data_IF_072648076696
#
_entry.id   IF_072648076696
#
_cell.length_a   1.000
_cell.length_b   1.000
_cell.length_c   1.000
_cell.angle_alpha   90.00
_cell.angle_beta   90.00
_cell.angle_gamma   90.00
#
_symmetry.space_group_name_H-M   'P 1'
#
loop_
_entity.id
_entity.type
_entity.pdbx_description
1 polymer ?
#
# COMPACT_ATOMS: atom_id res chain seq x y z
N UNK A 1 27.93 11.51 0.64
CA UNK A 1 27.70 10.15 0.68
C UNK A 1 26.66 9.28 1.65
N UNK A 2 26.49 8.28 1.12
CA UNK A 2 25.44 7.51 1.76
C UNK A 2 25.63 7.15 3.28
N UNK A 3 27.47 7.06 3.78
CA UNK A 3 27.14 6.66 4.97
C UNK A 3 27.31 8.30 5.96
N UNK A 4 27.37 9.58 5.24
CA UNK A 4 26.83 10.69 5.70
C UNK A 4 25.35 10.42 5.82
N UNK A 5 24.75 10.46 4.99
CA UNK A 5 23.25 10.12 5.09
C UNK A 5 22.73 9.46 6.64
N UNK A 6 23.30 7.74 6.59
CA UNK A 6 23.15 6.99 7.18
C UNK A 6 23.21 7.87 8.87
N UNK A 7 24.87 8.02 8.99
CA UNK A 7 24.59 8.81 10.29
C UNK A 7 24.32 10.26 10.67
N UNK A 8 24.00 10.91 9.29
CA UNK A 8 23.36 12.21 10.02
C UNK A 8 22.29 12.16 10.33
N UNK A 9 21.43 11.45 9.51
CA UNK A 9 20.06 11.07 9.58
C UNK A 9 19.61 10.16 11.21
N UNK A 10 20.90 9.71 11.50
CA UNK A 10 20.68 8.48 12.59
C UNK A 10 19.64 7.66 12.27
N UNK A 11 19.93 6.76 11.47
CA UNK A 11 19.12 5.60 11.03
C UNK A 11 19.96 4.58 11.28
N UNK A 12 18.80 3.53 11.98
CA UNK A 12 19.55 1.87 12.57
C UNK A 12 19.89 1.32 12.02
N UNK A 13 21.09 0.92 11.69
CA UNK A 13 21.80 0.14 10.91
C UNK A 13 21.61 -1.55 11.38
N UNK A 14 21.43 -2.04 12.78
CA UNK A 14 21.34 -3.39 12.81
C UNK A 14 19.97 -3.46 13.53
N UNK A 15 19.62 -4.65 13.82
CA UNK A 15 18.28 -5.03 14.40
C UNK A 15 18.73 -5.14 15.85
N UNK A 16 17.52 -4.39 16.98
CA UNK A 16 17.19 -4.18 17.66
C UNK A 16 16.88 -5.13 19.08
N UNK A 17 16.84 -6.25 18.16
CA UNK A 17 16.84 -7.39 19.02
C UNK A 17 16.51 -8.28 18.41
N UNK A 18 16.51 -10.07 18.92
CA UNK A 18 16.88 -11.10 18.16
C UNK A 18 14.79 -11.48 17.84
N UNK A 19 14.18 -10.76 18.29
CA UNK A 19 12.59 -10.73 17.92
C UNK A 19 12.36 -9.87 16.23
N UNK A 20 12.88 -9.05 16.66
CA UNK A 20 12.28 -8.11 15.68
C UNK A 20 13.27 -8.58 14.49
N UNK A 21 14.92 -8.79 14.65
CA UNK A 21 15.69 -9.55 13.70
C UNK A 21 15.27 -10.93 12.94
N UNK A 22 14.11 -11.83 14.07
CA UNK A 22 13.60 -12.66 13.70
C UNK A 22 12.04 -12.67 12.63
N UNK A 23 11.57 -11.58 12.45
CA UNK A 23 10.12 -10.90 12.00
C UNK A 23 10.21 -9.75 11.04
N UNK A 24 9.77 -10.22 10.16
CA UNK A 24 10.59 -8.98 9.09
C UNK A 24 9.02 -8.34 8.25
N UNK A 25 8.76 -6.80 8.65
CA UNK A 25 7.99 -6.40 8.11
C UNK A 25 7.74 -6.04 6.89
N UNK A 26 7.01 -5.72 5.85
CA UNK A 26 7.44 -4.99 4.56
C UNK A 26 6.34 -3.82 4.57
N UNK A 27 6.78 -2.40 3.80
CA UNK A 27 5.63 -1.73 3.83
C UNK A 27 5.99 -0.59 2.57
N UNK A 28 4.96 -0.70 2.14
CA UNK A 28 3.83 0.46 0.95
C UNK A 28 4.06 1.56 1.14
N UNK A 29 4.85 2.28 0.72
CA UNK A 29 4.56 3.79 1.46
C UNK A 29 4.58 4.81 0.06
N UNK A 30 3.59 5.23 -0.67
CA UNK A 30 2.82 5.95 -1.44
C UNK A 30 3.08 7.35 -1.55
N UNK A 31 3.70 8.10 -1.94
CA UNK A 31 3.99 9.49 -1.72
C UNK A 31 4.60 10.42 -3.19
N UNK A 32 4.06 11.09 -3.08
CA UNK A 32 3.68 12.65 -3.93
C UNK A 32 4.29 13.87 -3.67
N UNK A 33 5.08 14.06 -2.32
CA UNK A 33 5.54 15.31 -2.19
C UNK A 33 5.39 15.75 -0.53
N UNK A 34 6.12 17.09 -0.35
CA UNK A 34 6.96 16.74 1.32
C UNK A 34 8.20 16.05 1.41
N UNK A 35 9.59 15.92 0.44
CA UNK A 35 10.49 15.15 1.01
C UNK A 35 10.61 15.52 2.38
N UNK A 36 10.64 16.03 3.68
CA UNK A 36 10.83 16.35 4.87
C UNK A 36 10.50 15.36 6.01
N UNK A 37 9.06 14.97 5.32
CA UNK A 37 7.86 14.47 6.15
C UNK A 37 7.99 12.94 5.60
N UNK A 38 8.29 12.57 4.19
CA UNK A 38 8.60 11.37 4.24
C UNK A 38 10.01 10.68 4.26
N UNK A 39 10.66 11.53 4.27
CA UNK A 39 12.30 10.94 5.26
C UNK A 39 11.86 10.90 7.05
N UNK A 40 11.45 11.83 7.29
CA UNK A 40 11.27 11.76 8.75
C UNK A 40 10.15 10.43 9.44
N UNK A 41 9.28 10.20 8.01
CA UNK A 41 8.59 8.77 8.38
C UNK A 41 9.82 7.50 7.74
N UNK A 42 10.46 7.92 7.13
CA UNK A 42 10.88 6.93 6.81
C UNK A 42 12.20 6.39 7.83
N UNK A 43 12.34 7.19 8.19
CA UNK A 43 13.74 7.65 9.54
C UNK A 43 12.68 6.77 10.80
N UNK A 44 11.69 7.19 11.22
CA UNK A 44 10.94 6.63 11.99
C UNK A 44 10.62 5.26 11.94
N UNK A 45 10.56 4.70 11.13
CA UNK A 45 9.92 3.13 10.49
C UNK A 45 10.72 1.81 10.08
N UNK A 46 12.18 2.76 9.55
CA UNK A 46 13.63 2.03 9.32
C UNK A 46 13.87 1.20 10.00
N UNK A 47 14.21 0.05 9.91
CA UNK A 47 14.67 -1.39 10.23
C UNK A 47 15.71 -1.92 9.28
N UNK A 48 16.86 -2.35 9.37
CA UNK A 48 17.87 -3.48 7.96
C UNK A 48 17.03 -4.41 8.10
N UNK A 49 16.65 -5.14 8.86
CA UNK A 49 15.86 -6.35 8.56
C UNK A 49 14.52 -6.61 7.80
N UNK A 50 14.04 -5.22 7.67
CA UNK A 50 12.13 -4.64 6.88
C UNK A 50 12.80 -4.74 5.65
N UNK A 51 11.39 -4.53 4.44
CA UNK A 51 11.69 -4.13 3.43
C UNK A 51 10.49 -3.11 2.94
N UNK A 52 11.07 -2.21 1.98
CA UNK A 52 10.27 -0.61 1.74
C UNK A 52 10.05 -0.73 0.19
N UNK A 53 8.91 -0.93 -0.14
CA UNK A 53 8.46 -0.20 -1.95
C UNK A 53 8.01 0.87 -1.48
N UNK A 54 8.62 1.91 -2.05
CA UNK A 54 8.36 3.15 -2.53
C UNK A 54 7.66 3.54 -3.36
N UNK A 55 6.10 3.84 -3.65
CA UNK A 55 5.84 4.39 -4.69
C UNK A 55 5.43 5.92 -5.16
N UNK A 56 6.49 6.40 -5.80
CA UNK A 56 6.59 7.82 -6.14
C UNK A 56 5.07 7.86 -7.11
N UNK A 57 4.08 9.03 -6.85
CA UNK A 57 3.69 9.38 -8.09
C UNK A 57 4.14 9.78 -9.29
N UNK A 58 3.60 9.16 -10.38
CA UNK A 58 4.30 9.79 -11.97
C UNK A 58 4.36 11.31 -11.89
N UNK A 59 3.20 11.67 -11.50
CA UNK A 59 2.79 13.39 -12.05
C UNK A 59 3.61 14.13 -10.69
N UNK A 60 4.77 13.81 -9.87
CA UNK A 60 5.54 14.35 -9.15
C UNK A 60 6.55 15.07 -9.42
N UNK A 61 6.84 16.15 -8.93
CA UNK A 61 8.36 16.95 -9.83
C UNK A 61 9.60 16.06 -10.24
N UNK A 62 10.13 16.37 -10.98
CA UNK A 62 11.22 15.33 -11.61
C UNK A 62 12.06 15.80 -10.43
N UNK A 63 11.99 17.09 -9.89
CA UNK A 63 13.67 17.14 -8.82
C UNK A 63 13.79 16.27 -7.22
N UNK A 64 11.70 16.24 -7.03
CA UNK A 64 11.45 15.88 -5.74
C UNK A 64 11.66 14.10 -6.21
N UNK A 65 11.38 13.30 -7.41
CA UNK A 65 11.44 11.79 -7.65
C UNK A 65 13.05 12.22 -7.62
N UNK A 66 13.76 12.71 -8.00
CA UNK A 66 15.14 12.63 -7.66
C UNK A 66 16.08 12.81 -6.32
N UNK A 67 15.25 13.49 -5.56
CA UNK A 67 16.24 13.55 -3.90
C UNK A 67 15.34 12.59 -3.61
N UNK A 68 14.08 12.12 -3.49
CA UNK A 68 13.81 10.65 -3.05
C UNK A 68 14.87 9.08 -3.76
N UNK A 69 15.19 9.48 -5.09
CA UNK A 69 16.10 8.51 -5.65
C UNK A 69 17.31 8.46 -4.76
N UNK A 70 17.86 9.44 -4.59
CA UNK A 70 19.18 10.03 -4.26
C UNK A 70 19.47 8.90 -2.84
N UNK A 71 18.03 9.53 -1.76
CA UNK A 71 18.15 9.30 -0.43
C UNK A 71 17.86 7.42 -0.61
N UNK A 72 17.02 6.79 -1.17
CA UNK A 72 16.17 5.45 -1.27
C UNK A 72 17.44 4.68 -1.19
N UNK A 73 18.33 4.77 -2.74
CA UNK A 73 19.34 4.31 -3.04
C UNK A 73 20.56 4.17 -1.91
N UNK A 74 20.30 4.53 -0.79
CA UNK A 74 21.69 4.81 -0.07
C UNK A 74 21.31 3.44 1.10
N UNK A 75 20.27 2.50 0.60
CA UNK A 75 19.51 1.33 1.42
C UNK A 75 19.67 0.03 0.48
N UNK A 76 19.65 -0.89 1.51
CA UNK A 76 20.22 -2.26 -0.07
C UNK A 76 18.54 -2.75 0.42
N UNK A 77 17.63 -2.61 1.49
CA UNK A 77 16.36 -3.20 1.59
C UNK A 77 15.54 -1.62 1.51
N UNK A 78 15.67 -0.62 0.48
CA UNK A 78 14.74 0.10 0.32
C UNK A 78 14.47 0.22 -0.93
N UNK A 79 13.80 0.22 -2.17
CA UNK A 79 13.20 0.42 -3.54
C UNK A 79 12.31 0.91 -3.57
N UNK A 80 12.20 1.44 -5.42
CA UNK A 80 11.23 2.09 -5.54
C UNK A 80 10.22 1.52 -6.50
N UNK A 81 9.27 1.37 -6.62
CA UNK A 81 8.12 0.25 -7.16
C UNK A 81 8.20 0.51 -8.57
N UNK A 82 8.33 -0.54 -9.26
CA UNK A 82 9.15 -1.11 -10.78
C UNK A 82 8.16 -0.41 -11.65
N UNK A 83 6.76 -0.29 -11.32
CA UNK A 83 6.16 0.37 -12.16
C UNK A 83 4.97 1.75 -10.99
N UNK A 84 4.88 2.59 -11.48
CA UNK A 84 4.49 4.21 -10.76
C UNK A 84 3.08 4.77 -11.71
N UNK A 85 2.06 5.02 -11.07
CA UNK A 85 0.83 5.35 -11.61
C UNK A 85 0.76 6.71 -11.47
N UNK A 86 -0.28 7.46 -12.36
CA UNK A 86 -0.71 8.59 -12.13
C UNK A 86 -1.61 8.68 -11.50
N UNK A 87 -1.15 8.75 -9.74
CA UNK A 87 -2.51 8.68 -8.91
C UNK A 87 -3.74 9.51 -9.17
N UNK A 88 -4.92 9.42 -9.36
CA UNK A 88 -6.30 10.48 -8.65
C UNK A 88 -7.08 9.48 -7.27
N UNK A 89 -7.47 11.40 -7.52
CA UNK A 89 -7.89 11.21 -6.07
C UNK A 89 -9.71 10.22 -6.11
N UNK A 90 -9.75 9.07 -5.41
CA UNK A 90 -11.33 7.65 -5.53
C UNK A 90 -10.77 7.36 -6.33
N UNK A 91 -9.87 7.44 -6.95
CA UNK A 91 -9.38 6.81 -8.52
C UNK A 91 -8.66 5.14 -8.53
N UNK A 92 -9.07 4.42 -9.25
CA UNK A 92 -8.52 3.06 -9.08
C UNK A 92 -6.68 2.71 -9.11
N UNK A 93 -6.27 3.75 -9.48
CA UNK A 93 -4.64 4.24 -9.79
C UNK A 93 -4.48 4.41 -7.96
N UNK A 94 -4.60 4.54 -7.35
CA UNK A 94 -4.49 4.48 -5.86
C UNK A 94 -4.06 3.15 -5.05
N UNK A 95 -5.32 2.29 -5.15
CA UNK A 95 -5.25 0.65 -5.51
C UNK A 95 -4.49 -0.33 -6.34
N UNK A 96 -4.10 0.56 -7.47
CA UNK A 96 -3.27 -0.33 -8.52
C UNK A 96 -1.55 0.61 -8.03
N UNK A 97 -1.55 1.63 -7.29
CA UNK A 97 -0.05 1.53 -6.93
C UNK A 97 0.19 0.89 -5.95
N UNK A 98 -0.67 0.37 -4.64
CA UNK A 98 -0.21 -0.41 -3.45
C UNK A 98 -0.08 -1.98 -4.29
N UNK A 99 -0.75 -2.78 -5.50
CA UNK A 99 -0.79 -3.61 -5.74
C UNK A 99 0.78 -3.84 -6.59
N UNK A 100 1.41 -2.49 -7.56
CA UNK A 100 2.76 -2.76 -8.01
C UNK A 100 3.66 -3.35 -7.04
N UNK A 101 3.61 -1.93 -5.79
CA UNK A 101 5.11 -2.30 -4.81
C UNK A 101 4.22 -3.80 -4.23
N UNK A 102 3.60 -3.88 -4.39
CA UNK A 102 3.06 -5.94 -3.60
C UNK A 102 3.63 -6.76 -4.53
N UNK A 103 3.58 -6.78 -6.07
CA UNK A 103 4.00 -7.35 -6.96
C UNK A 103 5.88 -7.69 -6.83
N UNK A 104 6.53 -6.57 -6.57
CA UNK A 104 7.18 -6.26 -6.60
C UNK A 104 8.00 -6.92 -4.65
N UNK A 105 7.30 -6.72 -3.70
CA UNK A 105 7.74 -6.75 -2.49
C UNK A 105 7.55 -8.55 -2.56
N UNK A 106 6.85 -9.16 -3.13
CA UNK A 106 6.50 -10.95 -3.26
C UNK A 106 7.58 -11.36 -3.67
N UNK A 107 8.32 -10.36 -4.50
CA UNK A 107 9.63 -11.07 -5.68
C UNK A 107 11.38 -11.08 -4.96
N UNK A 108 10.85 -10.19 -4.14
CA UNK A 108 12.07 -9.66 -3.29
C UNK A 108 12.71 -10.88 -2.64
N UNK A 109 14.30 -10.70 -2.28
CA UNK A 109 14.66 -11.86 -1.82
C UNK A 109 14.41 -11.45 -0.49
N UNK A 110 14.05 -10.73 0.13
CA UNK A 110 13.88 -10.48 1.55
C UNK A 110 12.87 -11.63 1.89
N UNK A 111 12.56 -12.14 2.82
CA UNK A 111 11.59 -12.84 3.53
C UNK A 111 10.85 -11.87 4.67
N UNK A 112 9.19 -11.60 4.08
CA UNK A 112 8.77 -10.65 5.41
C UNK A 112 7.33 -11.49 5.54
N UNK A 113 6.97 -11.13 6.79
CA UNK A 113 5.86 -11.60 7.06
C UNK A 113 4.33 -11.00 6.94
N UNK A 114 4.54 -9.49 6.98
CA UNK A 114 3.15 -8.93 7.10
C UNK A 114 3.46 -7.74 6.19
N UNK A 115 2.76 -7.00 5.44
CA UNK A 115 2.69 -5.81 4.80
C UNK A 115 2.15 -4.47 5.18
N UNK A 116 2.57 -3.51 5.74
CA UNK A 116 1.23 -2.41 6.05
C UNK A 116 1.56 -1.20 4.88
N UNK A 117 0.49 -0.81 4.61
CA UNK A 117 0.46 0.61 3.47
C UNK A 117 0.36 1.72 4.12
N UNK A 118 1.27 2.86 4.05
CA UNK A 118 1.48 3.92 4.29
C UNK A 118 0.68 5.52 3.56
N UNK A 119 0.76 5.98 3.48
CA UNK A 119 1.34 7.58 3.03
C UNK A 119 2.13 8.50 3.57
N UNK A 120 2.59 9.35 2.51
CA UNK A 120 3.83 10.54 3.17
C UNK A 120 3.46 11.23 4.18
N UNK A 121 1.65 11.30 4.61
CA UNK A 121 1.16 11.95 6.19
C UNK A 121 1.09 11.30 7.20
N UNK A 122 1.54 9.55 6.89
CA UNK A 122 1.14 9.14 8.18
C UNK A 122 2.73 9.08 8.87
N UNK A 123 2.80 8.65 10.30
CA UNK A 123 3.30 8.59 11.81
C UNK A 123 3.63 7.30 12.19
N UNK A 124 4.21 6.50 12.83
CA UNK A 124 4.23 5.63 13.61
C UNK A 124 3.96 5.84 15.27
N UNK A 125 2.91 5.28 15.71
CA UNK A 125 2.89 5.38 17.41
C UNK A 125 3.68 4.58 18.36
N UNK A 126 3.56 3.65 17.34
CA UNK A 126 4.67 2.14 17.96
C UNK A 126 5.44 2.05 17.52
N UNK A 127 6.66 1.84 18.40
CA UNK A 127 8.06 0.96 17.69
C UNK A 127 7.46 -0.48 16.94
N UNK A 128 8.94 -0.38 16.27
CA UNK A 128 9.02 -1.87 15.61
C UNK A 128 8.76 -3.06 16.12
N UNK A 129 9.42 -3.15 17.21
CA UNK A 129 9.33 -4.08 18.41
C UNK A 129 7.68 -4.58 19.15
N UNK A 130 6.66 -3.09 19.63
CA UNK A 130 5.77 -3.38 19.35
C UNK A 130 4.71 -3.57 18.24
N UNK A 131 4.44 -3.04 17.58
CA UNK A 131 4.05 -4.04 16.08
C UNK A 131 4.74 -5.17 15.41
N UNK A 132 5.24 -5.41 16.29
CA UNK A 132 6.15 -7.04 15.53
C UNK A 132 5.26 -8.00 16.83
N UNK A 133 5.07 -7.60 18.24
CA UNK A 133 4.36 -8.27 19.09
C UNK A 133 2.87 -8.09 18.90
N UNK A 134 2.50 -6.97 18.97
CA UNK A 134 0.97 -6.66 18.39
C UNK A 134 0.68 -7.62 17.40
N UNK A 135 1.41 -8.03 16.34
CA UNK A 135 0.81 -8.88 14.84
C UNK A 135 0.92 -10.04 15.53
N UNK A 136 1.46 -10.71 16.39
CA UNK A 136 2.09 -11.76 16.66
C UNK A 136 0.86 -12.12 17.76
N UNK A 137 1.23 -11.71 18.97
CA UNK A 137 -0.10 -11.90 19.79
C UNK A 137 -2.06 -12.27 19.43
N UNK A 138 -2.08 -10.63 18.63
CA UNK A 138 -3.28 -10.49 18.66
C UNK A 138 -3.90 -11.07 17.33
N UNK A 139 -3.39 -10.93 16.18
CA UNK A 139 -3.09 -11.31 15.04
C UNK A 139 -2.61 -12.85 14.47
N UNK A 140 -1.95 -13.27 14.97
CA UNK A 140 -1.06 -14.59 14.29
C UNK A 140 -1.82 -15.13 13.22
N UNK A 141 -0.87 -14.40 12.36
CA UNK A 141 -1.42 -14.78 10.55
C UNK A 141 -2.88 -14.30 10.43
N UNK A 142 -3.54 -13.89 10.69
CA UNK A 142 -4.49 -12.84 10.26
C UNK A 142 -4.13 -11.50 10.00
N UNK A 143 -5.13 -11.43 8.32
CA UNK A 143 -4.91 -9.97 7.91
C UNK A 143 -6.04 -8.93 8.51
N UNK A 144 -5.47 -7.44 8.78
CA UNK A 144 -6.38 -6.74 9.38
C UNK A 144 -6.67 -5.28 8.13
N UNK A 145 -7.97 -5.63 7.89
CA UNK A 145 -8.87 -5.06 7.50
C UNK A 145 -10.30 -4.48 7.34
N UNK A 146 -9.98 -3.16 8.75
CA UNK A 146 -11.45 -2.69 9.13
C UNK A 146 -12.55 -2.44 8.32
N UNK A 147 -13.84 -2.63 8.47
CA UNK A 147 -14.80 -2.35 7.82
C UNK A 147 -15.98 -3.32 7.49
N UNK A 148 -16.98 -2.78 7.05
CA UNK A 148 -18.32 -2.92 7.47
C UNK A 148 -19.10 -3.72 6.01
N UNK A 149 -20.33 -4.20 6.27
CA UNK A 149 -20.73 -4.71 4.42
C UNK A 149 -21.65 -3.42 4.30
N UNK A 150 -21.23 -3.30 2.68
CA UNK A 150 -21.84 -2.19 1.90
C UNK A 150 -22.61 -1.54 2.55
N UNK A 151 -22.77 -0.15 2.57
CA UNK A 151 -23.52 0.67 3.54
C UNK A 151 -24.83 1.02 1.97
N UNK A 152 -26.01 1.39 2.20
CA UNK A 152 -26.95 1.97 1.27
C UNK A 152 -26.57 3.38 0.65
N UNK A 153 -26.44 4.08 1.32
CA UNK A 153 -25.85 5.09 1.29
C UNK A 153 -24.10 5.31 -0.05
N UNK A 154 -23.67 4.29 0.44
CA UNK A 154 -22.66 3.82 -0.40
C UNK A 154 -22.78 3.02 -1.92
N UNK A 155 -23.58 2.82 -2.20
CA UNK A 155 -23.95 1.85 -3.50
C UNK A 155 -23.58 2.96 -4.49
N UNK A 156 -23.73 4.03 -4.79
CA UNK A 156 -23.58 4.42 -5.85
C UNK A 156 -22.09 4.66 -6.31
N UNK A 157 -20.92 4.53 -5.34
CA UNK A 157 -20.02 3.89 -5.73
C UNK A 157 -19.16 2.97 -6.35
N UNK A 158 -20.15 1.93 -6.61
CA UNK A 158 -20.17 0.53 -7.34
C UNK A 158 -20.88 0.11 -8.07
N UNK A 159 -22.21 1.18 -8.49
CA UNK A 159 -23.25 0.50 -9.30
C UNK A 159 -22.95 1.49 -10.47
N UNK A 160 -22.44 2.63 -10.72
CA UNK A 160 -21.99 3.05 -11.64
C UNK A 160 -20.99 3.33 -12.09
N UNK A 161 -20.12 3.41 -13.57
CA UNK A 161 -18.83 3.23 -13.68
C UNK A 161 -18.57 4.82 -13.43
N UNK A 162 -17.11 4.85 -12.95
CA UNK A 162 -16.40 6.24 -12.95
C UNK A 162 -15.06 5.71 -14.14
N UNK A 163 -14.60 7.67 -14.79
CA UNK A 163 -13.44 7.06 -14.93
C UNK A 163 -12.64 8.44 -14.76
N UNK A 164 -11.40 8.07 -14.76
CA UNK A 164 -10.09 9.01 -14.20
C UNK A 164 -9.85 9.85 -15.34
N UNK A 165 -9.42 11.41 -15.06
CA UNK A 165 -9.19 11.88 -16.07
C UNK A 165 -8.04 12.63 -15.73
N UNK A 166 -6.74 12.07 -16.31
CA UNK A 166 -5.44 12.14 -15.77
C UNK A 166 -5.02 13.55 -17.43
N UNK A 167 -4.41 15.10 -16.56
CA UNK A 167 -4.26 15.64 -17.61
C UNK A 167 -2.82 16.82 -16.99
N UNK A 168 -3.02 17.99 -17.35
CA UNK A 168 -1.57 18.68 -16.55
C UNK A 168 -1.96 19.64 -15.32
N UNK A 169 -3.22 19.24 -15.09
CA UNK A 169 -3.78 19.91 -14.09
C UNK A 169 -4.26 19.21 -12.93
N UNK A 170 -5.33 19.20 -11.65
CA UNK A 170 -5.35 18.75 -11.02
C UNK A 170 -6.54 17.27 -11.43
N UNK A 171 -5.75 15.90 -11.52
CA UNK A 171 -6.55 14.84 -12.00
C UNK A 171 -7.92 14.57 -11.38
N UNK A 172 -8.88 14.33 -11.77
CA UNK A 172 -10.34 14.06 -10.78
C UNK A 172 -10.61 12.84 -12.00
N UNK A 173 -11.68 12.35 -10.76
CA UNK A 173 -12.67 11.00 -11.53
C UNK A 173 -14.13 11.73 -11.27
N UNK A 174 -14.44 11.21 -12.58
CA UNK A 174 -15.41 11.27 -13.09
C UNK A 174 -16.72 10.33 -13.12
N UNK A 175 -17.92 10.70 -12.82
CA UNK A 175 -18.97 9.93 -12.67
C UNK A 175 -19.18 9.16 -14.03
N UNK A 176 -19.54 8.30 -14.84
CA UNK A 176 -19.71 7.18 -16.22
C UNK A 176 -21.00 7.48 -16.42
N UNK A 177 -22.07 7.12 -17.34
CA UNK A 177 -23.31 7.05 -17.55
C UNK A 177 -23.96 5.28 -17.28
N UNK A 178 -22.95 4.33 -17.40
CA UNK A 178 -22.89 3.07 -17.63
C UNK A 178 -22.94 2.38 -16.10
N UNK A 179 -24.25 1.86 -15.97
CA UNK A 179 -24.59 0.97 -14.74
C UNK A 179 -23.63 -0.23 -14.89
N UNK A 180 -22.93 -0.85 -13.67
CA UNK A 180 -22.13 -1.48 -13.85
C UNK A 180 -23.05 -3.11 -13.11
N UNK A 181 -22.04 -4.35 -14.03
CA UNK A 181 -22.84 -5.19 -13.19
C UNK A 181 -22.53 -5.64 -11.98
N UNK A 182 -23.03 -6.81 -11.38
CA UNK A 182 -23.31 -6.90 -9.89
C UNK A 182 -21.61 -7.28 -9.94
N UNK A 183 -21.06 -7.60 -8.77
CA UNK A 183 -19.75 -8.23 -8.28
C UNK A 183 -19.43 -9.55 -8.77
N UNK A 184 -18.18 -9.98 -9.63
CA UNK A 184 -17.93 -11.41 -10.04
C UNK A 184 -18.14 -12.13 -8.72
N UNK A 185 -18.46 -13.47 -8.85
CA UNK A 185 -18.66 -14.54 -8.18
C UNK A 185 -19.11 -14.67 -7.00
N UNK A 186 -20.80 -13.86 -7.44
CA UNK A 186 -21.83 -13.29 -6.98
C UNK A 186 -20.97 -12.64 -4.79
N UNK A 187 -19.93 -11.88 -4.89
CA UNK A 187 -19.28 -11.57 -3.47
C UNK A 187 -20.02 -10.04 -3.06
N UNK A 188 -20.59 -10.19 -1.67
CA UNK A 188 -20.70 -9.65 -1.26
C UNK A 188 -20.12 -8.34 -0.62
N UNK A 189 -19.82 -7.00 -1.43
CA UNK A 189 -19.15 -5.78 -1.38
C UNK A 189 -19.22 -5.38 0.54
N UNK A 190 -17.80 -5.55 0.85
CA UNK A 190 -17.20 -5.02 2.00
C UNK A 190 -16.64 -3.53 1.95
N UNK A 191 -17.18 -2.30 3.29
CA UNK A 191 -16.74 -1.00 3.08
C UNK A 191 -15.82 -1.05 3.83
N UNK A 192 -14.02 -0.47 3.89
CA UNK A 192 -13.42 -0.07 5.04
C UNK A 192 -12.18 1.25 4.95
N UNK A 193 -11.20 0.79 4.72
CA UNK A 193 -10.02 1.56 4.93
C UNK A 193 -9.70 1.31 3.69
N UNK A 194 -8.25 2.19 2.72
CA UNK A 194 -7.23 1.91 1.95
C UNK A 194 -6.27 1.33 2.61
N UNK A 195 -6.03 1.39 3.99
CA UNK A 195 -5.17 1.29 5.16
C UNK A 195 -5.63 -0.18 5.52
N UNK A 196 -4.37 -1.22 5.90
CA UNK A 196 -3.96 -2.39 6.01
C UNK A 196 -2.84 -2.86 6.63
N UNK A 197 -2.78 -4.02 7.50
CA UNK A 197 -1.74 -5.34 7.28
C UNK A 197 -2.37 -6.16 6.80
N UNK A 198 -1.29 -6.83 5.58
CA UNK A 198 -1.58 -8.08 4.98
C UNK A 198 -0.71 -9.26 5.29
N UNK A 199 -1.12 -10.10 5.64
CA UNK A 199 0.07 -11.49 5.23
C UNK A 199 0.39 -11.70 3.74
N UNK A 200 1.82 -12.11 4.16
CA UNK A 200 2.79 -12.36 2.61
C UNK A 200 1.26 -13.58 2.24
N UNK A 201 1.03 -14.49 2.26
CA UNK A 201 0.37 -15.32 1.43
C UNK A 201 -1.30 -14.68 1.15
N UNK A 202 -1.55 -13.96 1.79
CA UNK A 202 -2.82 -12.95 1.33
C UNK A 202 -2.23 -11.71 0.14
N UNK A 203 -1.39 -11.45 0.47
CA UNK A 203 -0.61 -10.83 -1.01
C UNK A 203 -0.22 -11.41 -2.34
N UNK A 204 0.23 -12.86 -1.67
CA UNK A 204 0.12 -13.67 -2.93
C UNK A 204 -0.80 -14.05 -3.41
N UNK A 205 -2.24 -14.60 -2.65
CA UNK A 205 -3.47 -14.70 -3.34
C UNK A 205 -4.38 -13.49 -3.94
N UNK A 206 -4.02 -12.33 -3.63
CA UNK A 206 -4.39 -11.26 -4.83
C UNK A 206 -3.59 -11.35 -5.73
N UNK A 207 -2.84 -11.47 -6.02
CA UNK A 207 -1.91 -11.99 -7.05
C UNK A 207 -2.06 -12.54 -8.14
N UNK A 208 -2.32 -13.70 -7.69
CA UNK A 208 -2.63 -14.67 -8.04
C UNK A 208 -4.44 -15.53 -8.54
N UNK A 209 -5.44 -15.40 -7.24
CA UNK A 209 -6.37 -15.88 -7.38
C UNK A 209 -7.02 -15.25 -8.51
N UNK A 210 -7.58 -16.03 -9.19
CA UNK A 210 -8.67 -15.70 -10.12
C UNK A 210 -9.92 -14.56 -9.80
N UNK A 211 -10.85 -14.75 -8.23
CA UNK A 211 -11.83 -14.46 -7.50
C UNK A 211 -10.76 -12.79 -7.40
N UNK A 212 -9.62 -13.10 -6.85
CA UNK A 212 -8.73 -11.55 -6.68
C UNK A 212 -8.66 -10.83 -7.60
N UNK A 213 -8.61 -11.08 -9.39
CA UNK A 213 -7.91 -10.60 -10.11
C UNK A 213 -9.06 -10.16 -10.63
N UNK A 214 -10.58 -11.03 -10.50
CA UNK A 214 -11.85 -10.64 -11.39
C UNK A 214 -12.42 -9.13 -10.75
N UNK A 215 -12.38 -9.54 -9.34
CA UNK A 215 -12.39 -8.42 -8.10
C UNK A 215 -11.94 -7.08 -8.60
N UNK A 216 -10.49 -7.20 -8.69
CA UNK A 216 -9.64 -5.88 -9.27
C UNK A 216 -10.32 -5.39 -10.26
N UNK A 217 -9.89 -6.31 -11.50
CA UNK A 217 -10.75 -5.82 -12.96
C UNK A 217 -12.37 -5.24 -13.12
N UNK A 218 -13.24 -5.82 -11.75
CA UNK A 218 -14.26 -5.59 -11.76
C UNK A 218 -14.33 -4.01 -11.07
N UNK A 219 -13.32 -3.76 -10.33
CA UNK A 219 -12.75 -2.36 -9.23
C UNK A 219 -12.28 -1.41 -10.32
N UNK A 220 -12.17 -1.43 -11.57
CA UNK A 220 -11.66 -0.84 -12.22
C UNK A 220 -11.76 0.89 -12.23
N UNK A 221 -13.45 0.66 -12.75
CA UNK A 221 -14.00 1.98 -13.00
C UNK A 221 -15.25 1.86 -11.73
N UNK A 222 -14.74 1.54 -10.28
CA UNK A 222 -15.16 2.19 -9.42
C UNK A 222 -15.10 3.81 -8.78
N UNK A 223 -16.18 4.14 -7.49
CA UNK A 223 -15.31 5.05 -7.08
C UNK A 223 -14.98 4.92 -5.70
N UNK A 224 -13.36 4.96 -5.28
CA UNK A 224 -12.64 4.65 -4.08
C UNK A 224 -12.36 2.82 -3.91
N UNK A 225 -12.06 2.60 -4.99
CA UNK A 225 -11.75 0.88 -4.80
C UNK A 225 -11.16 0.18 -3.55
N UNK A 226 -9.62 0.84 -3.27
CA UNK A 226 -9.36 0.79 -2.49
C UNK A 226 -9.78 0.73 -0.93
N UNK A 227 -10.86 1.26 -0.77
CA UNK A 227 -11.70 1.36 0.33
C UNK A 227 -12.74 0.11 0.34
N UNK A 228 -13.01 -0.87 -0.49
CA UNK A 228 -13.32 -2.02 -0.57
C UNK A 228 -12.92 -3.52 -0.88
N UNK A 229 -11.79 -2.95 -1.52
CA UNK A 229 -11.22 -4.16 -2.39
C UNK A 229 -10.79 -4.81 -1.70
N UNK A 230 -9.83 -4.72 -0.56
CA UNK A 230 -8.99 -5.20 0.70
C UNK A 230 -9.91 -5.99 1.67
N UNK A 231 -11.20 -4.87 1.97
CA UNK A 231 -12.18 -5.36 2.96
C UNK A 231 -13.05 -6.79 2.42
N UNK A 232 -12.71 -7.13 1.07
CA UNK A 232 -13.88 -7.23 0.38
C UNK A 232 -13.10 -9.14 0.25
N UNK A 233 -12.17 -8.72 -0.36
CA UNK A 233 -11.17 -10.31 -0.48
C UNK A 233 -10.45 -11.12 0.86
N UNK A 234 -10.40 -9.95 2.13
CA UNK A 234 -10.42 -10.63 3.42
C UNK A 234 -11.62 -11.59 4.38
N UNK A 235 -12.87 -10.79 3.30
CA UNK A 235 -14.32 -12.00 3.95
C UNK A 235 -14.25 -13.25 3.13
N UNK A 236 -13.36 -13.41 2.19
CA UNK A 236 -13.91 -14.96 1.30
C UNK A 236 -13.12 -15.97 1.91
N UNK A 237 -14.35 -17.19 1.92
CA UNK A 237 -13.82 -18.05 2.64
C UNK A 237 -12.46 -18.66 2.19
N UNK A 238 -11.94 -19.27 3.60
CA UNK A 238 -10.59 -19.79 2.74
C UNK A 238 -10.50 -20.88 2.01
#
# INVERSE_FOLDING_TARGET
SCSTVLKTLHFITSPLSDEEGNFSLAYIITIHKELEMFVKLLRAIYMPQNIYCIHIDEKSPRDYKTAVWNIVNCFENIFISSKREHVVYAGFSRLQADINCMRDLVNSKVQWNYVINLCGQDFPLKTNKEIIQYMKTKWNGKNITPGIVQPLHMKHRTEISYREYVHSGVPYLYPGKTRKANPPHNLTLYFGSAYYALTKAFVEFTLTDGRAKDLLEWSRDTYSPDEHYWVTLNRLPG
#
